data_IF_218038088454
#
_entry.id   IF_218038088454
#
_cell.length_a   1.000
_cell.length_b   1.000
_cell.length_c   1.000
_cell.angle_alpha   90.00
_cell.angle_beta   90.00
_cell.angle_gamma   90.00
#
_symmetry.space_group_name_H-M   'P 1'
#
loop_
_entity.id
_entity.type
_entity.pdbx_description
1 polymer ?
#
# COMPACT_ATOMS: atom_id res chain seq x y z
N UNK A 1 -10.98 -2.34 5.69
CA UNK A 1 -10.28 -1.84 4.30
C UNK A 1 -9.65 -0.74 5.07
N UNK A 2 -10.05 0.47 5.80
CA UNK A 2 -9.96 1.66 6.05
C UNK A 2 -8.70 2.22 5.64
N UNK A 3 -7.63 1.31 5.88
CA UNK A 3 -6.37 2.18 5.68
C UNK A 3 -5.82 2.39 3.95
N UNK A 4 -6.23 1.38 2.92
CA UNK A 4 -6.48 1.37 1.86
C UNK A 4 -7.23 2.52 1.42
N UNK A 5 -8.93 2.72 2.15
CA UNK A 5 -9.35 3.62 1.63
C UNK A 5 -8.78 5.03 1.89
N UNK A 6 -8.09 5.08 3.30
CA UNK A 6 -7.94 6.66 3.32
C UNK A 6 -6.81 6.60 2.46
N UNK A 7 -5.78 6.00 1.85
CA UNK A 7 -4.54 5.95 1.34
C UNK A 7 -5.15 6.73 -0.53
N UNK A 8 -6.64 5.89 -1.03
CA UNK A 8 -7.46 5.72 -2.32
C UNK A 8 -7.32 7.68 -2.30
N UNK A 9 -8.59 7.88 -1.28
CA UNK A 9 -8.92 9.18 -0.98
C UNK A 9 -8.20 10.57 -1.10
N UNK A 10 -7.11 10.21 -0.28
CA UNK A 10 -6.39 10.78 -0.34
C UNK A 10 -4.86 11.19 -1.29
N UNK A 11 -4.71 10.21 -2.20
CA UNK A 11 -3.83 9.70 -3.20
C UNK A 11 -2.39 9.66 -2.42
N UNK A 12 -2.39 9.30 -1.50
CA UNK A 12 -0.92 8.65 -1.09
C UNK A 12 -0.58 7.38 -1.24
N UNK A 13 0.14 7.42 -1.44
CA UNK A 13 1.15 6.19 -1.65
C UNK A 13 1.38 4.86 -0.21
N UNK A 14 0.71 3.82 -0.34
CA UNK A 14 0.82 2.73 0.97
C UNK A 14 2.38 2.30 0.96
N UNK A 15 2.65 2.65 2.04
CA UNK A 15 4.12 1.99 2.81
C UNK A 15 3.83 0.64 3.56
N UNK A 16 4.32 -0.44 2.84
CA UNK A 16 3.96 -1.74 3.79
C UNK A 16 4.78 -2.88 3.47
N UNK A 17 4.96 -3.96 4.37
CA UNK A 17 5.61 -5.18 4.09
C UNK A 17 4.59 -5.95 3.90
N UNK A 18 3.63 -6.01 3.99
CA UNK A 18 2.38 -6.69 3.11
C UNK A 18 1.59 -6.64 2.42
N UNK A 19 2.86 -6.60 1.05
CA UNK A 19 2.71 -5.87 -0.16
C UNK A 19 1.49 -6.95 -1.47
N UNK A 20 1.70 -7.90 -1.41
CA UNK A 20 1.08 -9.70 -1.51
C UNK A 20 -0.74 -8.93 -1.63
N UNK A 21 -0.92 -8.34 -0.49
CA UNK A 21 -2.74 -8.40 -0.38
C UNK A 21 -2.89 -7.12 -0.27
N UNK A 22 -2.02 -5.67 -0.39
CA UNK A 22 -2.52 -4.43 -0.70
C UNK A 22 -2.02 -4.43 -2.38
N UNK A 23 -1.19 -5.18 -2.77
CA UNK A 23 -1.25 -4.76 -4.66
C UNK A 23 -2.76 -5.77 -5.56
N UNK A 24 -3.44 -6.37 -4.87
CA UNK A 24 -5.04 -6.39 -5.44
C UNK A 24 -6.00 -5.12 -5.50
N UNK A 25 -5.81 -4.40 -4.93
CA UNK A 25 -6.47 -3.36 -4.64
C UNK A 25 -6.13 -2.17 -5.76
N UNK A 26 -6.96 -1.98 -6.29
CA UNK A 26 -6.85 -0.97 -7.62
C UNK A 26 -6.88 0.44 -7.15
N UNK A 27 -6.20 1.32 -7.96
CA UNK A 27 -5.87 2.55 -7.44
C UNK A 27 -5.22 3.24 -6.49
N UNK A 28 -4.26 1.90 -5.68
CA UNK A 28 -3.54 2.59 -4.39
C UNK A 28 -2.06 2.13 -5.38
N UNK A 29 -1.10 2.94 -4.99
CA UNK A 29 0.28 2.94 -4.93
C UNK A 29 0.55 2.28 -3.95
N UNK A 30 1.50 0.80 -4.24
CA UNK A 30 2.04 -0.06 -2.69
C UNK A 30 3.78 0.16 -2.98
N UNK A 31 4.29 1.31 -2.10
CA UNK A 31 5.40 0.98 -1.80
C UNK A 31 5.97 0.24 -0.77
N UNK A 32 7.19 -0.52 -0.69
CA UNK A 32 7.90 -1.52 0.03
C UNK A 32 9.24 -1.35 0.15
N UNK A 33 10.06 -1.50 1.69
CA UNK A 33 11.49 -1.41 1.93
C UNK A 33 11.90 -2.79 1.77
N UNK A 34 13.10 -3.08 1.00
CA UNK A 34 13.70 -3.82 0.76
C UNK A 34 14.21 -4.44 2.24
N UNK A 35 13.96 -5.47 3.06
CA UNK A 35 15.04 -5.81 4.60
C UNK A 35 16.04 -5.71 3.68
N UNK A 36 17.21 -5.65 3.65
CA UNK A 36 18.60 -5.88 3.31
C UNK A 36 19.36 -6.22 4.91
N UNK A 37 18.90 -7.20 5.17
CA UNK A 37 19.48 -7.52 6.66
C UNK A 37 19.70 -9.09 6.33
#
# INVERSE_FOLDING_TARGET
>A
MLIATTAITHGYPLLTLNVKEFKKIQGIEVLTVSSKD
#
